data_IF_631564256872
#
_entry.id   IF_631564256872
#
_cell.length_a   1.000
_cell.length_b   1.000
_cell.length_c   1.000
_cell.angle_alpha   90.00
_cell.angle_beta   90.00
_cell.angle_gamma   90.00
#
_symmetry.space_group_name_H-M   'P 1'
#
loop_
_entity.id
_entity.type
_entity.pdbx_description
1 polymer ?
#
# COMPACT_ATOMS: atom_id res chain seq x y z
N UNK A 1 21.31 11.45 -7.94
CA UNK A 1 20.46 10.46 -8.18
C UNK A 1 19.17 11.47 -7.36
N UNK A 2 18.35 12.12 -8.36
CA UNK A 2 17.22 12.83 -8.04
C UNK A 2 16.34 11.95 -8.18
N UNK A 3 15.81 10.89 -7.17
CA UNK A 3 14.27 10.29 -7.13
C UNK A 3 13.34 11.27 -7.44
N UNK A 4 12.75 10.77 -8.84
CA UNK A 4 11.54 11.97 -9.49
C UNK A 4 10.43 11.93 -7.99
N UNK A 5 9.87 13.31 -7.27
CA UNK A 5 9.05 13.05 -6.53
C UNK A 5 8.19 12.32 -6.49
N UNK A 6 7.58 11.56 -5.73
CA UNK A 6 6.22 10.93 -6.17
C UNK A 6 5.63 11.83 -6.32
N UNK A 7 4.91 11.10 -7.75
CA UNK A 7 3.49 11.46 -8.59
C UNK A 7 2.24 11.98 -7.37
N UNK A 8 1.65 12.69 -7.29
CA UNK A 8 0.01 13.19 -6.57
C UNK A 8 -0.35 11.73 -5.98
N UNK A 9 -0.55 10.94 -7.44
CA UNK A 9 -1.51 9.97 -7.24
C UNK A 9 -0.42 8.89 -6.38
N UNK A 10 0.77 8.75 -6.22
CA UNK A 10 0.90 7.74 -5.33
C UNK A 10 1.51 8.18 -3.65
N UNK A 11 1.57 9.35 -3.47
CA UNK A 11 1.07 10.07 -1.98
C UNK A 11 -0.04 9.70 -1.93
N UNK A 12 -0.79 9.88 -2.49
CA UNK A 12 -2.61 10.02 -2.16
C UNK A 12 -2.85 8.80 -2.19
N UNK A 13 -2.38 7.18 -2.95
CA UNK A 13 -2.78 6.44 -2.73
C UNK A 13 -2.50 5.26 -1.46
N UNK A 14 -1.01 5.87 -0.40
CA UNK A 14 -0.47 5.56 0.38
C UNK A 14 -1.03 6.19 1.50
N UNK A 15 -1.59 7.61 1.71
CA UNK A 15 -1.78 8.07 2.73
C UNK A 15 -2.70 7.77 3.75
N UNK A 16 -3.25 6.20 3.79
CA UNK A 16 -4.04 5.74 4.87
C UNK A 16 -3.06 5.52 5.87
N UNK A 17 -1.60 4.69 5.32
CA UNK A 17 -0.67 3.96 5.57
C UNK A 17 0.39 5.27 6.79
N UNK A 18 0.18 6.53 5.79
CA UNK A 18 0.95 7.38 6.87
C UNK A 18 -0.22 7.86 7.95
N UNK A 19 -1.02 8.21 7.46
CA UNK A 19 -1.97 8.41 8.78
C UNK A 19 -1.90 8.05 9.90
N UNK A 20 -2.58 6.10 9.74
CA UNK A 20 -2.21 4.97 10.83
C UNK A 20 -0.45 4.60 11.31
N UNK A 21 0.75 5.97 11.28
CA UNK A 21 1.72 6.31 11.55
C UNK A 21 2.85 5.30 11.23
N UNK A 22 2.57 4.97 10.14
CA UNK A 22 3.54 4.38 9.51
C UNK A 22 5.12 5.10 8.42
N UNK A 23 6.03 4.76 9.04
CA UNK A 23 7.12 5.42 8.56
C UNK A 23 7.75 5.25 7.11
N UNK A 24 8.07 6.25 6.09
CA UNK A 24 8.01 5.90 4.38
C UNK A 24 8.92 4.96 4.01
N UNK A 25 9.59 4.53 4.98
CA UNK A 25 10.72 2.91 4.85
C UNK A 25 9.49 2.14 4.94
N UNK A 26 8.60 1.89 6.09
CA UNK A 26 7.91 0.42 6.81
C UNK A 26 6.70 0.65 5.39
N UNK A 27 6.52 1.76 4.90
CA UNK A 27 5.56 1.83 3.81
C UNK A 27 5.95 1.19 2.48
N UNK A 28 7.29 1.69 2.19
CA UNK A 28 8.12 1.34 1.10
C UNK A 28 7.98 -0.27 1.40
N UNK A 29 8.63 -0.76 2.11
CA UNK A 29 8.47 -2.14 2.50
C UNK A 29 7.60 -3.25 2.08
N UNK A 30 6.39 -2.51 2.79
CA UNK A 30 5.31 -3.43 2.21
C UNK A 30 4.55 -3.03 0.62
N UNK A 31 4.83 -2.31 -0.20
CA UNK A 31 4.05 -1.80 -1.33
C UNK A 31 5.25 -2.77 -2.22
N UNK A 32 6.85 -2.81 -1.35
CA UNK A 32 7.60 -3.65 -2.55
C UNK A 32 7.59 -5.34 -2.33
N UNK A 33 6.76 -5.34 -0.71
CA UNK A 33 6.65 -7.03 -0.91
C UNK A 33 5.18 -7.39 -1.47
N UNK A 34 3.91 -6.41 -1.50
CA UNK A 34 3.24 -6.53 -2.57
C UNK A 34 3.21 -6.55 -4.15
N UNK A 35 3.93 -6.14 -4.48
CA UNK A 35 4.81 -5.97 -5.86
C UNK A 35 5.38 -7.25 -6.24
N UNK A 36 6.48 -8.05 -5.49
CA UNK A 36 7.22 -9.19 -5.68
C UNK A 36 6.06 -10.32 -5.24
N UNK A 37 5.01 -10.60 -4.26
CA UNK A 37 4.50 -11.52 -4.69
C UNK A 37 3.34 -11.67 -6.12
N UNK A 38 2.65 -10.19 -6.15
CA UNK A 38 2.34 -10.20 -7.35
C UNK A 38 2.84 -10.76 -8.78
N UNK A 39 4.28 -10.46 -8.67
CA UNK A 39 5.40 -10.84 -9.75
C UNK A 39 5.72 -12.51 -9.45
N UNK A 40 5.53 -12.81 -8.66
CA UNK A 40 6.33 -13.94 -8.30
C UNK A 40 4.97 -15.05 -8.09
N UNK A 41 3.87 -14.94 -8.28
CA UNK A 41 2.90 -15.74 -7.93
C UNK A 41 1.45 -15.68 -9.25
N UNK A 42 1.24 -16.25 -9.42
CA UNK A 42 0.42 -16.31 -10.51
C UNK A 42 -0.90 -15.44 -10.41
N UNK A 43 -0.79 -13.95 -9.74
CA UNK A 43 -1.67 -13.41 -9.05
C UNK A 43 -1.64 -13.55 -7.56
N UNK A 44 -2.57 -12.37 -6.80
CA UNK A 44 -2.40 -12.69 -5.23
C UNK A 44 -4.10 -12.28 -4.73
N UNK A 45 -4.34 -13.44 -4.15
CA UNK A 45 -5.70 -13.69 -3.37
C UNK A 45 -5.36 -12.84 -2.79
N UNK A 46 -6.96 -12.19 -2.04
CA UNK A 46 -7.19 -11.61 -1.05
C UNK A 46 -6.26 -11.58 0.31
N UNK A 47 -6.60 -13.28 1.18
CA UNK A 47 -6.29 -13.70 1.72
C UNK A 47 -4.19 -13.00 2.22
N UNK A 48 -4.01 -13.54 0.58
CA UNK A 48 -2.28 -13.21 1.01
C UNK A 48 -2.04 -11.87 1.11
N UNK A 49 -3.08 -10.85 0.48
CA UNK A 49 -2.76 -9.36 0.62
C UNK A 49 -2.86 -9.15 2.17
N UNK A 50 -3.86 -9.76 2.89
CA UNK A 50 -3.80 -9.42 4.23
C UNK A 50 -2.69 -9.99 5.06
N UNK A 51 -1.89 -10.96 4.67
CA UNK A 51 -0.97 -11.95 6.09
C UNK A 51 0.41 -10.84 5.56
N UNK A 52 -0.01 -10.11 4.57
CA UNK A 52 1.15 -9.37 4.40
C UNK A 52 1.86 -7.98 5.57
N UNK A 53 0.44 -7.70 6.30
CA UNK A 53 -0.07 -6.93 7.66
C UNK A 53 -0.52 -7.73 8.70
N UNK A 54 -0.45 -9.41 8.74
CA UNK A 54 -1.37 -9.96 9.90
C UNK A 54 -0.01 -9.60 11.19
N UNK A 55 0.83 -9.30 11.43
CA UNK A 55 1.35 -8.98 12.53
C UNK A 55 1.12 -7.26 12.91
N UNK A 56 0.46 -6.88 11.97
CA UNK A 56 0.79 -5.63 12.40
C UNK A 56 -0.69 -4.65 13.16
N UNK A 57 -0.80 -3.86 14.09
CA UNK A 57 -2.47 -3.03 14.72
C UNK A 57 -3.01 -3.24 13.79
N UNK A 58 -4.33 -3.48 14.42
CA UNK A 58 -5.61 -3.52 13.44
C UNK A 58 -5.72 -1.65 12.65
N UNK A 59 -5.51 -1.11 13.18
CA UNK A 59 -5.67 0.46 12.56
C UNK A 59 -4.37 0.14 11.32
N UNK A 60 -3.87 -0.21 11.45
CA UNK A 60 -2.65 -0.47 9.97
C UNK A 60 -3.35 -1.52 9.06
N UNK A 61 -3.56 -3.16 9.45
CA UNK A 61 -4.68 -3.58 8.58
C UNK A 61 -5.58 -2.82 7.77
N UNK A 62 -6.41 -2.10 8.91
CA UNK A 62 -7.62 -1.04 7.83
C UNK A 62 -6.62 -0.51 6.58
N UNK A 63 -5.87 0.48 7.19
CA UNK A 63 -5.33 1.18 6.17
C UNK A 63 -4.49 0.72 4.95
N UNK A 64 -4.34 -0.92 5.00
CA UNK A 64 -3.94 -1.26 4.30
C UNK A 64 -5.00 -1.72 3.12
N UNK A 65 -5.72 -2.11 3.74
CA UNK A 65 -7.09 -2.57 2.91
C UNK A 65 -7.68 -1.03 2.08
N UNK A 66 -7.49 0.08 2.86
CA UNK A 66 -7.73 1.48 1.96
C UNK A 66 -7.02 1.66 0.60
N UNK A 67 -5.69 0.93 1.12
CA UNK A 67 -4.59 1.55 -0.08
C UNK A 67 -4.81 0.55 -1.05
N UNK A 68 -5.22 -0.64 -1.15
CA UNK A 68 -5.22 -1.39 -2.28
C UNK A 68 -6.86 -0.90 -2.55
N UNK A 69 -7.70 -0.66 -2.13
CA UNK A 69 -9.23 -0.14 -2.63
C UNK A 69 -8.47 0.81 -3.85
N UNK A 70 -7.91 1.56 -3.41
CA UNK A 70 -7.35 2.95 -4.21
C UNK A 70 -6.32 2.49 -5.32
N UNK A 71 -5.62 1.54 -5.18
CA UNK A 71 -4.77 0.73 -6.08
C UNK A 71 -5.99 0.18 -7.12
N UNK A 72 -6.84 -0.35 -6.93
CA UNK A 72 -7.88 -1.56 -7.76
C UNK A 72 -8.77 -0.30 -8.16
N UNK A 73 -9.11 0.55 -7.62
CA UNK A 73 -9.91 1.75 -8.36
C UNK A 73 -9.54 3.06 -8.70
N UNK A 74 -8.39 2.90 -8.74
CA UNK A 74 -7.31 3.63 -9.49
C UNK A 74 -7.66 4.97 -9.80
N UNK A 75 -8.65 5.63 -8.74
CA UNK A 75 -9.53 7.25 -9.16
C UNK A 75 -8.84 7.61 -7.56
N UNK A 76 -8.21 9.06 -7.53
CA UNK A 76 -8.58 9.91 -6.73
C UNK A 76 -9.69 10.47 -6.21
N UNK A 77 -10.05 10.51 -5.33
CA UNK A 77 -11.44 11.75 -4.65
C UNK A 77 -11.73 13.16 -5.54
N UNK A 78 -12.38 13.37 -6.47
CA UNK A 78 -12.49 14.58 -6.78
C UNK A 78 -12.24 16.04 -5.65
N UNK A 79 -11.27 16.53 -6.20
CA UNK A 79 -10.90 17.91 -5.10
C UNK A 79 -11.83 19.22 -4.85
#
# INVERSE_FOLDING_TARGET
>A
MDSPAPRPQAEWMVQPLVEAGLRPAEIRTLVTRLCFETVVSDGVGPARLLDLVEDRSPAIRTAWVRVIDRMIDGTPPAR
#
